data_IF_766570281084
#
_entry.id   IF_766570281084
#
_cell.length_a   1.000
_cell.length_b   1.000
_cell.length_c   1.000
_cell.angle_alpha   90.00
_cell.angle_beta   90.00
_cell.angle_gamma   90.00
#
_symmetry.space_group_name_H-M   'P 1'
#
loop_
_entity.id
_entity.type
_entity.pdbx_description
1 polymer ?
#
# COMPACT_ATOMS: atom_id res chain seq x y z
N UNK A 1 -2.99 21.38 -20.40
CA UNK A 1 -3.15 22.71 -20.36
C UNK A 1 -2.69 23.40 -19.38
N UNK A 2 -1.89 24.21 -19.76
CA UNK A 2 -0.94 24.56 -18.54
C UNK A 2 -1.48 25.78 -18.06
N UNK A 3 -1.70 27.00 -17.15
CA UNK A 3 -2.14 27.69 -16.53
C UNK A 3 -2.82 28.55 -17.27
N UNK A 4 -1.49 29.28 -18.03
CA UNK A 4 -1.90 30.20 -19.37
C UNK A 4 -2.42 29.88 -20.35
N UNK A 5 -2.22 28.93 -20.88
CA UNK A 5 -2.98 28.41 -22.03
C UNK A 5 -4.89 28.42 -21.52
N UNK A 6 -4.79 27.74 -20.45
CA UNK A 6 -6.22 28.04 -19.49
C UNK A 6 -6.71 29.62 -19.79
N UNK A 7 -5.96 30.14 -19.18
CA UNK A 7 -6.49 32.15 -19.33
C UNK A 7 -6.77 32.58 -20.48
N UNK A 8 -5.53 32.01 -21.56
CA UNK A 8 -5.80 32.52 -22.91
C UNK A 8 -7.31 32.23 -23.58
N UNK A 9 -7.89 30.68 -23.11
CA UNK A 9 -8.57 30.13 -23.63
C UNK A 9 -9.82 30.98 -23.09
N UNK A 10 -9.82 31.30 -21.48
CA UNK A 10 -11.01 32.00 -21.17
C UNK A 10 -10.73 33.40 -21.72
N UNK A 11 -10.05 33.77 -21.85
CA UNK A 11 -9.99 35.50 -22.65
C UNK A 11 -10.51 35.77 -23.78
N UNK A 12 -10.25 34.45 -24.72
CA UNK A 12 -10.73 34.04 -26.49
C UNK A 12 -12.02 33.88 -26.52
N UNK A 13 -12.55 33.08 -24.86
CA UNK A 13 -14.01 33.30 -25.27
C UNK A 13 -14.95 34.30 -24.53
N UNK A 14 -14.09 34.91 -23.76
CA UNK A 14 -14.88 36.17 -23.05
C UNK A 14 -15.87 36.28 -22.24
N UNK A 15 -16.83 35.04 -22.29
CA UNK A 15 -17.87 35.40 -21.24
C UNK A 15 -18.44 33.69 -21.75
N UNK A 16 -19.71 33.57 -20.94
CA UNK A 16 -20.10 32.23 -21.30
C UNK A 16 -20.62 32.22 -22.45
N UNK A 17 -21.23 33.67 -23.50
CA UNK A 17 -21.40 33.59 -24.46
C UNK A 17 -20.39 32.99 -25.74
N UNK A 18 -19.60 33.23 -25.33
CA UNK A 18 -18.92 33.02 -25.91
C UNK A 18 -18.08 31.53 -26.58
N UNK A 19 -18.44 30.70 -25.53
CA UNK A 19 -18.61 29.49 -25.34
C UNK A 19 -19.80 28.82 -26.16
N UNK A 20 -21.28 29.40 -26.05
CA UNK A 20 -22.01 29.31 -27.00
C UNK A 20 -21.93 29.40 -28.15
N UNK A 21 -20.80 30.75 -29.03
CA UNK A 21 -20.64 30.75 -29.87
C UNK A 21 -19.63 29.87 -30.82
N UNK A 22 -18.96 29.44 -29.77
CA UNK A 22 -17.67 28.17 -30.47
C UNK A 22 -18.72 26.77 -29.92
N UNK A 23 -20.27 27.09 -29.64
CA UNK A 23 -20.75 25.51 -29.83
C UNK A 23 -20.34 24.28 -29.03
N UNK A 24 -19.19 25.08 -28.14
CA UNK A 24 -18.49 24.00 -26.93
C UNK A 24 -19.28 23.71 -25.84
N UNK A 25 -20.12 23.94 -25.49
CA UNK A 25 -21.10 23.07 -24.94
C UNK A 25 -21.76 21.65 -24.74
N UNK A 26 -21.38 20.91 -23.99
CA UNK A 26 -22.07 19.35 -24.10
C UNK A 26 -22.98 19.73 -22.96
N UNK A 27 -24.55 19.22 -23.60
CA UNK A 27 -25.39 18.28 -22.77
C UNK A 27 -25.03 17.63 -21.92
N UNK A 28 -25.48 17.53 -20.94
CA UNK A 28 -25.52 16.21 -19.73
C UNK A 28 -26.58 15.91 -19.41
N UNK A 29 -27.06 14.66 -19.19
CA UNK A 29 -28.30 14.20 -17.98
C UNK A 29 -27.97 13.17 -16.82
N UNK A 30 -27.95 13.70 -15.83
CA UNK A 30 -27.50 13.07 -14.84
C UNK A 30 -28.38 11.70 -14.60
N UNK A 31 -27.44 10.15 -14.46
CA UNK A 31 -27.60 9.49 -14.32
C UNK A 31 -28.34 8.94 -12.87
N UNK A 32 -29.08 7.33 -12.77
CA UNK A 32 -30.03 7.41 -11.94
C UNK A 32 -28.92 7.52 -10.69
N UNK A 33 -28.04 7.63 -10.69
CA UNK A 33 -26.92 7.84 -9.60
C UNK A 33 -26.57 9.47 -9.27
N UNK A 34 -27.25 10.18 -10.18
CA UNK A 34 -27.14 11.93 -9.62
C UNK A 34 -25.64 12.42 -10.00
N UNK A 35 -25.06 11.12 -10.86
CA UNK A 35 -23.22 11.79 -11.40
C UNK A 35 -23.54 12.35 -12.62
N UNK A 36 -23.20 13.26 -12.56
CA UNK A 36 -23.06 14.57 -14.34
C UNK A 36 -21.51 13.68 -15.05
N UNK A 37 -20.71 13.71 -14.30
CA UNK A 37 -19.87 12.94 -15.51
C UNK A 37 -18.88 11.89 -15.01
N UNK A 38 -18.36 10.71 -15.97
CA UNK A 38 -17.90 9.76 -15.24
C UNK A 38 -18.88 8.47 -14.77
N UNK A 39 -19.91 8.56 -15.40
CA UNK A 39 -21.34 7.74 -14.68
C UNK A 39 -20.65 6.44 -14.96
N UNK A 40 -21.99 5.94 -14.16
CA UNK A 40 -21.55 4.57 -13.60
C UNK A 40 -21.91 3.32 -14.30
N UNK A 41 -21.41 1.99 -14.47
CA UNK A 41 -22.29 1.72 -15.74
C UNK A 41 -23.13 0.52 -14.44
N UNK A 42 -24.83 0.12 -15.15
CA UNK A 42 -25.50 -0.32 -14.23
C UNK A 42 -25.30 -1.83 -13.75
N UNK A 43 -24.53 -2.16 -14.94
CA UNK A 43 -24.62 -4.26 -15.00
C UNK A 43 -23.66 -4.66 -14.08
N UNK A 44 -22.72 -3.40 -12.95
CA UNK A 44 -21.95 -3.38 -12.41
C UNK A 44 -22.98 -4.08 -10.84
N UNK A 45 -24.03 -3.53 -10.66
CA UNK A 45 -24.92 -3.97 -9.63
C UNK A 45 -25.49 -5.04 -9.47
N UNK A 46 -25.02 -5.69 -10.50
CA UNK A 46 -25.79 -7.57 -10.94
C UNK A 46 -24.46 -8.16 -10.11
N UNK A 47 -23.34 -7.76 -10.40
CA UNK A 47 -22.27 -8.59 -9.64
C UNK A 47 -21.83 -8.78 -7.99
N UNK A 48 -21.69 -9.98 -7.23
CA UNK A 48 -20.96 -10.02 -6.12
C UNK A 48 -20.27 -9.01 -5.38
N UNK A 49 -20.82 -8.05 -4.40
CA UNK A 49 -20.08 -7.37 -3.58
C UNK A 49 -18.90 -7.63 -3.23
N UNK A 50 -17.69 -7.15 -3.08
CA UNK A 50 -16.55 -7.81 -2.54
C UNK A 50 -16.50 -7.77 -1.00
N UNK A 51 -16.97 -6.57 -1.02
CA UNK A 51 -17.25 -6.51 1.12
C UNK A 51 -18.78 -5.65 1.35
N UNK A 52 -19.19 -5.55 2.12
CA UNK A 52 -20.60 -4.74 2.70
C UNK A 52 -20.19 -4.37 4.24
N UNK A 53 -20.66 -3.45 4.88
CA UNK A 53 -20.72 -3.75 6.17
C UNK A 53 -22.00 -2.93 6.57
N UNK A 54 -22.99 -3.00 5.64
CA UNK A 54 -24.24 -2.44 6.07
C UNK A 54 -25.11 -3.31 6.53
N UNK A 55 -25.01 -4.51 6.24
CA UNK A 55 -25.37 -5.88 6.84
C UNK A 55 -24.41 -7.06 7.15
N UNK A 56 -24.74 -7.56 7.88
CA UNK A 56 -23.94 -8.99 8.89
C UNK A 56 -24.36 -10.46 7.79
N UNK A 57 -25.80 -9.79 7.27
CA UNK A 57 -26.34 -11.12 6.08
C UNK A 57 -26.26 -10.63 4.96
N UNK A 58 -25.03 -9.82 4.87
CA UNK A 58 -25.11 -9.29 3.00
C UNK A 58 -24.36 -10.34 2.08
N UNK A 59 -24.80 -10.35 1.27
CA UNK A 59 -24.43 -11.79 0.07
C UNK A 59 -22.92 -11.41 -0.36
N UNK A 60 -22.05 -10.50 0.65
CA UNK A 60 -20.78 -10.50 -0.34
C UNK A 60 -19.70 -11.36 -0.59
N UNK A 61 -18.87 -10.90 -1.30
CA UNK A 61 -17.98 -11.80 -1.41
C UNK A 61 -16.92 -12.39 -0.18
N UNK A 62 -16.76 -11.10 0.75
CA UNK A 62 -15.82 -11.64 1.97
C UNK A 62 -16.85 -11.05 3.01
N UNK A 63 -16.31 -11.81 4.59
CA UNK A 63 -17.46 -11.83 5.87
C UNK A 63 -16.56 -10.54 6.44
N UNK A 64 -15.91 -10.03 6.25
CA UNK A 64 -15.11 -8.79 7.38
C UNK A 64 -13.91 -8.65 6.48
N UNK A 65 -13.36 -6.64 5.99
CA UNK A 65 -12.71 -6.31 5.65
C UNK A 65 -12.47 -4.94 6.62
N UNK A 66 -11.20 -4.45 6.76
CA UNK A 66 -10.58 -3.15 7.49
C UNK A 66 -10.30 -2.40 6.71
N UNK A 67 -10.53 -0.73 6.91
CA UNK A 67 -9.45 -0.16 6.78
C UNK A 67 -7.95 -0.36 7.34
N UNK A 68 -6.33 -0.11 6.39
CA UNK A 68 -5.73 0.18 7.39
C UNK A 68 -4.93 0.81 8.02
N UNK A 69 -3.81 0.91 9.28
CA UNK A 69 -3.88 0.99 10.41
C UNK A 69 -4.03 2.40 10.41
N UNK A 70 -4.52 3.20 10.85
CA UNK A 70 -4.25 4.50 10.74
C UNK A 70 -3.63 5.67 12.25
N UNK A 71 -2.26 5.70 12.38
CA UNK A 71 -1.66 6.34 13.55
C UNK A 71 -2.20 7.55 14.21
N UNK A 72 -1.90 8.41 12.93
CA UNK A 72 -1.97 9.65 12.88
C UNK A 72 -1.05 10.73 13.33
N UNK A 73 0.24 10.09 13.73
CA UNK A 73 1.78 10.41 14.13
C UNK A 73 3.02 9.41 13.50
N UNK A 74 2.85 8.97 11.86
CA UNK A 74 3.84 8.32 11.60
C UNK A 74 4.92 8.44 11.82
N UNK A 75 5.64 9.64 11.93
CA UNK A 75 6.99 9.73 12.28
C UNK A 75 7.25 9.23 13.84
N UNK A 76 6.37 9.02 14.70
CA UNK A 76 6.66 8.55 16.25
C UNK A 76 6.10 6.97 15.97
N UNK A 77 5.14 6.70 15.29
CA UNK A 77 4.96 5.04 15.25
C UNK A 77 5.35 4.17 14.10
N UNK A 78 6.08 4.69 13.00
CA UNK A 78 6.71 4.08 11.68
C UNK A 78 8.48 3.99 12.53
N UNK A 79 8.92 3.11 11.63
CA UNK A 79 10.77 3.31 11.53
C UNK A 79 10.98 2.32 10.69
N UNK A 80 12.32 2.80 10.24
CA UNK A 80 13.06 1.50 9.53
C UNK A 80 14.01 0.53 10.68
N UNK A 81 14.40 1.49 12.05
CA UNK A 81 14.83 1.23 13.02
C UNK A 81 13.85 0.35 14.17
N UNK A 82 13.95 -1.08 14.20
CA UNK A 82 13.29 -0.93 15.47
C UNK A 82 13.91 -0.55 17.11
N UNK A 83 15.05 -0.38 17.27
CA UNK A 83 15.18 -0.30 18.42
C UNK A 83 15.50 1.76 18.31
N UNK A 84 15.52 2.09 17.32
CA UNK A 84 14.94 3.69 17.08
C UNK A 84 13.77 3.97 17.21
N UNK A 85 12.30 3.11 16.67
CA UNK A 85 11.21 3.01 17.34
C UNK A 85 10.80 2.50 18.51
N UNK A 86 11.61 1.88 19.29
CA UNK A 86 11.31 1.73 20.83
C UNK A 86 11.95 2.94 21.33
N UNK A 87 12.84 3.43 21.65
CA UNK A 87 13.33 4.29 21.71
C UNK A 87 12.81 5.79 21.64
N UNK A 88 12.16 6.14 20.46
CA UNK A 88 10.71 7.13 20.19
C UNK A 88 9.85 6.80 20.96
N UNK A 89 9.14 6.08 20.75
CA UNK A 89 8.05 5.22 21.49
C UNK A 89 7.92 5.58 23.30
N UNK A 90 9.19 4.81 23.69
CA UNK A 90 9.25 5.39 25.54
C UNK A 90 9.49 6.64 25.28
N UNK A 91 10.29 7.71 24.76
CA UNK A 91 10.45 9.10 25.06
C UNK A 91 8.98 9.62 24.87
N UNK A 92 7.98 9.38 24.24
CA UNK A 92 7.16 10.19 24.14
C UNK A 92 5.87 9.71 24.94
N UNK A 93 5.73 8.40 25.38
CA UNK A 93 5.05 7.70 26.39
C UNK A 93 5.80 8.56 27.94
N UNK A 94 6.98 8.79 28.03
CA UNK A 94 7.43 9.59 29.21
C UNK A 94 7.28 10.67 29.25
N UNK A 95 7.16 11.63 28.19
CA UNK A 95 6.54 13.00 28.12
C UNK A 95 4.99 13.12 28.23
N UNK A 96 4.13 12.30 27.83
CA UNK A 96 2.76 11.76 28.00
C UNK A 96 2.27 11.58 29.56
N UNK A 97 3.08 10.61 29.88
CA UNK A 97 2.84 10.26 31.71
C UNK A 97 3.51 11.17 32.84
N UNK A 98 4.54 12.58 32.16
CA UNK A 98 5.05 13.82 32.73
C UNK A 98 3.95 14.90 32.89
N UNK A 99 3.05 15.26 31.92
CA UNK A 99 1.96 15.59 31.85
C UNK A 99 0.78 15.30 32.56
N UNK A 100 0.95 13.61 32.43
CA UNK A 100 -0.31 13.20 33.13
C UNK A 100 -0.30 13.96 34.63
N UNK A 101 0.94 13.33 34.99
CA UNK A 101 1.50 13.58 36.64
C UNK A 101 1.65 15.17 36.73
N UNK A 102 1.27 16.02 36.09
CA UNK A 102 1.22 18.03 35.96
C UNK A 102 0.12 17.50 36.19
N UNK A 103 -0.88 17.08 35.22
CA UNK A 103 -2.65 17.25 34.99
C UNK A 103 -3.48 16.50 36.32
N UNK A 104 -2.70 15.64 37.26
CA UNK A 104 -3.49 15.00 38.22
C UNK A 104 -2.66 16.15 39.59
N UNK A 105 -1.94 16.97 39.68
CA UNK A 105 -1.81 17.47 40.61
C UNK A 105 -2.67 18.72 40.60
N UNK A 106 -3.04 19.41 39.17
CA UNK A 106 -3.86 20.38 39.20
C UNK A 106 -4.53 20.32 39.68
N UNK A 107 -5.13 22.07 40.04
CA UNK A 107 -6.55 22.22 41.36
C UNK A 107 -7.62 22.73 40.70
N UNK A 108 -7.27 23.07 39.57
CA UNK A 108 -8.34 23.58 38.51
C UNK A 108 -8.25 22.63 37.09
N UNK A 109 -9.41 22.41 36.36
CA UNK A 109 -9.34 21.51 35.41
C UNK A 109 -9.23 22.04 34.21
N UNK A 110 -7.84 22.08 34.01
CA UNK A 110 -7.57 23.40 32.66
C UNK A 110 -8.22 22.78 31.47
N UNK A 111 -8.31 23.93 29.97
CA UNK A 111 -8.25 23.19 29.01
C UNK A 111 -7.22 22.38 28.60
N UNK A 112 -7.19 20.83 27.86
CA UNK A 112 -6.66 19.98 27.93
C UNK A 112 -5.62 20.52 26.59
N UNK A 113 -5.80 21.47 26.07
CA UNK A 113 -4.89 21.88 24.49
C UNK A 113 -4.56 22.82 25.44
N UNK A 114 -4.69 23.60 25.81
CA UNK A 114 -3.97 24.68 26.38
C UNK A 114 -2.69 24.00 27.25
N UNK A 115 -3.27 23.23 28.74
CA UNK A 115 -2.24 22.76 29.24
C UNK A 115 -0.73 21.76 28.98
N UNK A 116 -1.12 20.69 27.62
CA UNK A 116 0.01 19.87 27.56
C UNK A 116 0.68 20.26 26.48
N UNK A 117 1.95 19.84 26.41
CA UNK A 117 3.19 20.81 25.60
C UNK A 117 2.32 20.72 24.15
N UNK A 118 2.89 21.57 23.23
CA UNK A 118 2.67 21.70 21.81
C UNK A 118 4.26 21.41 21.20
N UNK A 119 5.25 21.09 21.46
CA UNK A 119 6.30 20.45 20.77
C UNK A 119 6.04 19.21 20.60
N UNK A 120 6.09 19.12 19.16
CA UNK A 120 5.84 18.05 18.13
C UNK A 120 7.08 17.26 18.07
N UNK A 121 8.18 18.03 18.73
CA UNK A 121 9.73 17.29 18.86
C UNK A 121 9.51 16.39 19.69
N UNK A 122 8.54 16.19 20.38
CA UNK A 122 8.55 15.31 22.17
C UNK A 122 7.21 14.54 21.87
N UNK A 123 5.92 14.86 21.44
CA UNK A 123 5.26 14.45 21.48
C UNK A 123 3.96 15.09 20.23
N UNK A 124 3.56 13.96 19.61
CA UNK A 124 2.44 14.69 18.59
C UNK A 124 1.06 14.07 19.20
N UNK A 125 0.12 14.61 19.11
CA UNK A 125 -0.99 14.73 19.80
C UNK A 125 -2.50 14.61 18.81
N UNK A 126 -3.16 13.74 18.82
CA UNK A 126 -4.24 13.90 18.21
C UNK A 126 -5.15 13.88 19.28
N UNK A 127 -6.71 14.14 18.54
CA UNK A 127 -8.31 14.26 19.54
C UNK A 127 -7.98 12.75 20.15
N UNK A 128 -7.97 11.54 20.04
CA UNK A 128 -8.18 10.01 20.37
C UNK A 128 -6.99 10.65 21.76
N UNK A 129 -5.99 10.83 21.81
CA UNK A 129 -4.86 10.86 23.24
C UNK A 129 -5.32 12.06 24.29
N UNK A 130 -5.79 12.84 23.45
CA UNK A 130 -6.02 14.36 24.32
C UNK A 130 -7.30 14.01 24.87
N UNK A 131 -8.23 12.84 24.53
CA UNK A 131 -9.41 12.70 25.33
C UNK A 131 -8.91 11.62 26.65
N UNK A 132 -8.21 10.36 25.86
CA UNK A 132 -7.67 9.48 26.98
C UNK A 132 -6.75 10.33 28.36
N UNK A 133 -5.80 11.34 27.65
CA UNK A 133 -5.19 12.10 29.07
C UNK A 133 -6.00 12.38 30.18
N UNK A 134 -6.95 13.16 29.18
CA UNK A 134 -8.16 14.09 30.23
C UNK A 134 -9.40 12.96 31.17
N UNK A 135 -9.14 11.56 30.66
CA UNK A 135 -9.69 10.66 31.29
C UNK A 135 -8.81 10.15 32.50
N UNK A 136 -7.41 10.56 32.48
CA UNK A 136 -6.66 10.28 33.81
C UNK A 136 -5.97 8.37 33.29
N UNK A 137 -6.03 8.23 31.95
CA UNK A 137 -5.38 7.09 31.22
C UNK A 137 -3.73 6.80 31.75
N UNK A 138 -3.32 6.01 32.12
CA UNK A 138 -2.11 5.51 32.08
C UNK A 138 -0.91 5.08 31.15
N UNK A 139 -0.59 5.41 30.17
CA UNK A 139 -0.12 4.31 29.46
C UNK A 139 1.27 3.77 29.45
N UNK A 140 1.41 2.58 29.32
CA UNK A 140 2.55 1.77 29.28
C UNK A 140 3.20 1.10 27.95
N UNK A 141 4.85 1.55 27.77
CA UNK A 141 4.89 0.78 26.75
C UNK A 141 5.02 -0.65 26.45
N UNK A 142 4.72 -1.03 25.73
CA UNK A 142 4.19 -2.78 25.22
C UNK A 142 5.16 -3.09 24.16
N UNK A 143 6.25 -3.63 24.09
CA UNK A 143 7.41 -4.11 23.56
C UNK A 143 6.94 -5.36 22.74
N UNK A 144 5.47 -5.65 22.33
CA UNK A 144 4.87 -7.04 21.62
C UNK A 144 3.83 -6.03 20.84
N UNK A 145 3.73 -4.88 20.82
CA UNK A 145 3.03 -4.05 19.67
C UNK A 145 4.07 -3.83 18.75
N UNK A 146 5.73 -3.45 18.81
CA UNK A 146 5.99 -3.62 17.30
C UNK A 146 6.15 -4.56 16.79
N UNK A 147 5.76 -4.29 15.66
CA UNK A 147 5.76 -5.64 14.71
C UNK A 147 5.99 -4.64 13.09
N UNK A 148 6.57 -5.74 12.16
CA UNK A 148 6.16 -6.08 10.64
C UNK A 148 4.96 -5.13 10.14
N UNK A 149 4.88 -3.77 9.54
CA UNK A 149 3.83 -3.43 8.84
C UNK A 149 4.29 -3.19 7.49
N UNK A 150 3.52 -3.25 6.31
CA UNK A 150 3.10 -2.63 4.85
C UNK A 150 3.35 -1.18 5.31
N UNK A 151 3.95 -0.36 5.05
CA UNK A 151 3.86 1.26 5.34
C UNK A 151 3.46 1.84 3.64
N UNK A 152 4.16 1.50 2.56
CA UNK A 152 4.14 1.85 0.97
C UNK A 152 4.19 0.32 0.46
N UNK A 153 3.90 0.58 -1.21
CA UNK A 153 4.01 -0.74 -1.98
C UNK A 153 5.61 -0.87 -1.74
N UNK A 154 5.80 -1.85 -1.92
CA UNK A 154 7.02 -2.54 -1.80
C UNK A 154 7.65 -1.85 -0.88
N UNK A 155 7.37 -1.14 0.19
CA UNK A 155 8.12 -0.34 1.53
C UNK A 155 7.33 -1.15 3.11
N UNK A 156 8.42 -2.05 3.52
CA UNK A 156 8.21 -2.48 4.98
C UNK A 156 9.27 -1.86 5.86
N UNK A 157 8.09 -1.72 7.29
CA UNK A 157 8.63 -0.71 8.20
C UNK A 157 8.59 -1.11 9.92
N UNK A 158 9.25 -1.16 10.83
CA UNK A 158 8.72 -1.47 12.08
C UNK A 158 7.40 -0.40 11.97
N UNK A 159 6.84 -1.20 12.91
CA UNK A 159 5.22 0.15 13.66
C UNK A 159 4.85 -0.45 14.41
N UNK A 160 4.60 0.50 15.39
CA UNK A 160 4.37 0.52 16.77
C UNK A 160 2.47 0.46 16.52
N UNK A 161 2.25 -1.26 16.87
CA UNK A 161 0.44 -1.25 16.78
C UNK A 161 -0.53 -1.61 18.17
N UNK A 162 -0.57 -0.67 18.71
CA UNK A 162 -1.51 -0.32 19.93
C UNK A 162 -2.43 0.48 19.66
N UNK A 163 -3.58 0.07 20.56
CA UNK A 163 -4.81 0.58 20.43
C UNK A 163 -4.86 2.11 21.17
N UNK A 164 -4.10 2.46 22.27
CA UNK A 164 -3.79 3.41 23.03
C UNK A 164 -3.49 4.78 22.32
N UNK A 165 -2.45 3.93 21.63
CA UNK A 165 -1.34 5.26 20.69
C UNK A 165 -1.78 5.65 19.39
N UNK A 166 -2.29 4.76 18.80
CA UNK A 166 -3.14 4.41 16.97
C UNK A 166 -4.25 5.21 17.34
N UNK A 167 -4.60 6.19 16.38
CA UNK A 167 -5.81 6.99 16.08
C UNK A 167 -6.84 6.03 15.88
N UNK A 168 -6.90 4.91 14.58
CA UNK A 168 -7.34 3.68 14.36
C UNK A 168 -6.81 2.45 14.10
N UNK A 169 -7.07 1.41 14.51
CA UNK A 169 -6.31 0.11 14.57
C UNK A 169 -8.04 -0.68 13.87
N UNK A 170 -9.09 -0.28 13.79
CA UNK A 170 -10.14 -0.92 13.30
C UNK A 170 -10.54 -2.78 13.32
N UNK A 171 -10.15 -2.96 12.32
CA UNK A 171 -10.52 -4.97 12.14
C UNK A 171 -9.22 -5.56 12.26
N UNK A 172 -7.74 -4.08 12.09
CA UNK A 172 -6.51 -5.28 12.00
C UNK A 172 -6.11 -6.39 12.93
N UNK A 173 -6.18 -5.89 14.06
CA UNK A 173 -5.76 -6.91 15.12
C UNK A 173 -6.53 -8.66 15.26
N UNK A 174 -7.79 -8.39 14.34
CA UNK A 174 -8.59 -9.74 13.88
C UNK A 174 -8.11 -10.65 12.86
N UNK A 175 -6.97 -9.22 12.06
CA UNK A 175 -6.13 -9.95 10.71
C UNK A 175 -5.08 -10.25 10.91
N UNK A 176 -4.54 -9.41 11.76
CA UNK A 176 -3.21 -9.97 12.11
C UNK A 176 -2.87 -9.29 13.72
N UNK A 177 -3.24 -10.54 14.55
CA UNK A 177 -3.05 -10.63 15.64
C UNK A 177 -1.65 -10.45 15.88
N UNK A 178 -1.47 -9.41 17.20
CA UNK A 178 0.01 -9.00 17.90
C UNK A 178 0.77 -10.47 17.62
N UNK A 179 0.21 -11.94 18.29
CA UNK A 179 0.78 -13.14 18.76
C UNK A 179 1.18 -13.55 17.46
N UNK A 180 1.65 -13.30 16.28
CA UNK A 180 1.59 -13.35 15.00
C UNK A 180 0.84 -14.73 14.48
N UNK A 181 0.43 -14.66 12.70
CA UNK A 181 -0.73 -15.44 12.36
C UNK A 181 -0.06 -15.24 11.31
N UNK A 182 0.59 -16.09 10.14
CA UNK A 182 0.25 -16.42 8.77
C UNK A 182 -1.26 -15.93 8.17
N UNK A 183 -1.20 -15.14 7.79
CA UNK A 183 -2.10 -14.66 6.98
C UNK A 183 -2.12 -13.59 5.65
N UNK A 184 -3.03 -13.18 4.67
CA UNK A 184 -2.62 -12.24 3.65
C UNK A 184 -3.94 -11.57 3.65
N UNK A 185 -3.74 -10.46 2.95
CA UNK A 185 -4.68 -9.63 2.20
C UNK A 185 -4.59 -8.58 1.26
N UNK A 186 -5.80 -8.75 0.09
CA UNK A 186 -5.70 -7.85 -0.97
C UNK A 186 -6.14 -6.71 -0.28
N UNK A 187 -5.43 -5.36 -0.73
CA UNK A 187 -5.48 -4.09 -0.20
C UNK A 187 -5.79 -3.63 -1.66
N UNK A 188 -7.04 -2.47 -1.41
CA UNK A 188 -7.73 -2.01 -2.21
C UNK A 188 -7.35 -0.18 -1.94
N UNK A 189 -7.61 0.76 -3.08
CA UNK A 189 -7.71 2.04 -2.73
C UNK A 189 -9.05 2.45 -2.10
N UNK A 190 -9.19 3.12 -1.45
CA UNK A 190 -10.57 3.75 -0.68
C UNK A 190 -11.65 3.88 -2.63
N UNK A 191 -12.86 3.93 -2.13
CA UNK A 191 -13.73 4.64 -2.84
C UNK A 191 -13.65 5.74 -2.98
N UNK A 192 -13.89 6.98 -4.17
CA UNK A 192 -13.79 8.01 -4.26
C UNK A 192 -12.15 8.80 -4.30
N UNK A 193 -10.95 7.98 -4.62
CA UNK A 193 -9.99 8.40 -4.60
C UNK A 193 -9.16 8.70 -5.85
N UNK A 194 -8.26 9.98 -6.35
CA UNK A 194 -7.94 10.82 -7.39
C UNK A 194 -6.95 9.61 -7.86
N UNK A 195 -6.33 8.77 -7.33
CA UNK A 195 -5.50 7.85 -8.34
C UNK A 195 -6.43 6.26 -9.12
N UNK A 196 -5.37 6.19 -10.50
CA UNK A 196 -5.97 5.12 -10.84
C UNK A 196 -6.45 3.81 -9.84
N UNK A 197 -6.75 3.08 -10.17
CA UNK A 197 -7.48 2.03 -9.88
C UNK A 197 -6.28 1.33 -9.82
N UNK A 198 -5.53 0.24 -8.70
CA UNK A 198 -4.95 -0.68 -8.22
C UNK A 198 -5.10 -1.62 -7.28
N UNK A 199 -4.18 -2.40 -7.18
CA UNK A 199 -4.68 -3.46 -5.96
C UNK A 199 -3.13 -4.23 -5.96
N UNK A 200 -3.06 -4.69 -4.12
CA UNK A 200 -1.74 -5.17 -3.93
C UNK A 200 -1.59 -6.19 -2.85
N UNK A 201 -1.66 -7.08 -2.41
CA UNK A 201 -1.83 -8.28 -1.41
C UNK A 201 -0.55 -7.33 -0.56
N UNK A 202 -0.55 -8.19 0.33
CA UNK A 202 0.03 -7.82 1.73
C UNK A 202 0.15 -9.43 2.75
N UNK A 203 1.41 -9.33 2.94
CA UNK A 203 1.13 -10.73 4.44
C UNK A 203 1.39 -9.99 5.86
N UNK A 204 1.32 -8.70 6.09
CA UNK A 204 1.66 -8.09 7.33
C UNK A 204 0.54 -6.79 7.54
N UNK A 205 0.54 -6.20 8.75
CA UNK A 205 -0.06 -4.84 8.78
C UNK A 205 -0.14 -3.58 7.69
N UNK A 206 -1.18 -3.49 6.93
CA UNK A 206 -1.33 -2.10 6.01
C UNK A 206 -1.38 -1.23 6.78
N UNK A 207 -0.59 -0.43 6.43
CA UNK A 207 -1.24 1.17 6.94
C UNK A 207 -1.87 1.76 5.88
N UNK A 208 -3.02 2.86 6.44
CA UNK A 208 -4.19 3.28 5.83
C UNK A 208 -3.82 4.03 4.45
N UNK A 209 -2.62 4.37 4.31
CA UNK A 209 -2.08 4.89 2.74
C UNK A 209 -0.70 3.84 2.19
N UNK A 210 -1.35 2.38 2.51
CA UNK A 210 -0.43 1.47 1.67
C UNK A 210 -1.09 1.75 0.53
N UNK A 211 -2.33 1.98 -0.14
CA UNK A 211 -2.81 2.34 -0.98
C UNK A 211 -4.18 3.63 -0.45
N UNK A 212 -4.29 4.49 -0.95
CA UNK A 212 -4.85 5.59 -0.75
C UNK A 212 -5.77 5.45 -0.18
N UNK A 213 -6.70 5.53 1.25
CA UNK A 213 -7.76 4.89 1.75
C UNK A 213 -7.83 3.56 1.85
N UNK A 214 -6.99 3.07 2.37
CA UNK A 214 -6.73 1.85 1.98
C UNK A 214 -7.54 0.72 2.65
N UNK A 215 -8.51 -0.27 1.89
CA UNK A 215 -9.32 -1.45 2.49
C UNK A 215 -9.06 -2.70 2.35
N UNK A 216 -8.15 -3.37 3.45
CA UNK A 216 -7.97 -4.22 3.45
C UNK A 216 -9.12 -6.25 3.44
N UNK A 217 -9.22 -6.86 2.33
CA UNK A 217 -9.58 -7.98 2.25
C UNK A 217 -8.70 -9.40 2.98
N UNK A 218 -9.07 -10.08 4.37
CA UNK A 218 -8.26 -10.63 4.38
C UNK A 218 -8.53 -11.86 4.01
N UNK A 219 -7.41 -13.05 3.66
CA UNK A 219 -8.00 -14.65 3.39
C UNK A 219 -8.21 -15.03 4.36
N UNK A 220 -7.89 -14.94 5.63
CA UNK A 220 -8.80 -15.06 7.31
C UNK A 220 -8.55 -14.32 8.42
N UNK A 221 -9.80 -14.26 9.09
CA UNK A 221 -9.56 -13.58 10.23
C UNK A 221 -9.73 -14.78 11.34
N UNK A 222 -9.01 -13.69 12.24
CA UNK A 222 -8.67 -14.68 14.03
C UNK A 222 -10.10 -14.36 14.68
N UNK A 223 -10.83 -15.29 15.71
CA UNK A 223 -10.70 -14.74 16.57
C UNK A 223 -12.15 -16.54 17.33
N UNK A 224 -12.27 -16.15 18.89
CA UNK A 224 -13.21 -17.26 19.19
C UNK A 224 -14.64 -16.17 19.10
N UNK A 225 -15.68 -16.67 19.24
CA UNK A 225 -17.07 -16.34 18.80
C UNK A 225 -17.98 -15.79 19.35
N UNK A 226 -17.36 -15.42 20.54
CA UNK A 226 -17.61 -14.49 21.94
C UNK A 226 -16.93 -13.32 21.53
N UNK A 227 -17.51 -12.42 21.15
CA UNK A 227 -16.79 -10.76 21.25
C UNK A 227 -16.83 -10.20 22.51
N UNK A 228 -15.57 -10.04 23.59
CA UNK A 228 -15.63 -9.12 23.76
C UNK A 228 -14.70 -8.91 24.69
N UNK A 229 -13.50 -10.03 25.40
CA UNK A 229 -12.62 -10.11 26.01
C UNK A 229 -11.29 -11.09 25.70
N UNK A 230 -11.30 -12.08 24.87
CA UNK A 230 -9.94 -12.71 25.10
C UNK A 230 -8.74 -12.55 24.06
N UNK A 231 -8.42 -11.29 23.20
CA UNK A 231 -7.65 -11.06 22.23
C UNK A 231 -6.44 -10.63 22.83
N UNK A 232 -5.89 -10.94 23.96
CA UNK A 232 -4.55 -10.98 25.01
C UNK A 232 -4.18 -12.49 25.92
N UNK A 233 -4.94 -13.51 25.34
CA UNK A 233 -4.94 -14.75 26.01
C UNK A 233 -4.21 -15.58 24.95
N UNK A 234 -3.17 -16.38 25.52
CA UNK A 234 -2.32 -17.15 24.90
C UNK A 234 -2.75 -18.11 24.26
N UNK A 235 -4.28 -18.10 23.99
CA UNK A 235 -4.97 -19.16 22.67
C UNK A 235 -5.19 -19.12 21.59
N UNK A 236 -4.93 -19.79 20.74
CA UNK A 236 -4.43 -20.28 19.19
C UNK A 236 -5.77 -19.55 18.89
N UNK A 237 -5.92 -18.20 18.62
CA UNK A 237 -7.12 -17.86 17.96
C UNK A 237 -7.76 -18.58 16.82
N UNK A 238 -8.87 -19.08 16.93
CA UNK A 238 -9.60 -20.00 15.71
C UNK A 238 -9.83 -19.34 14.29
N UNK A 239 -8.98 -19.34 13.46
CA UNK A 239 -8.76 -19.30 12.03
C UNK A 239 -10.09 -19.68 11.56
N UNK A 240 -10.57 -18.69 10.80
CA UNK A 240 -11.77 -18.37 10.15
C UNK A 240 -11.46 -18.07 8.67
N UNK A 241 -12.45 -18.76 7.62
CA UNK A 241 -12.03 -18.08 5.92
C UNK A 241 -12.81 -16.82 6.44
N UNK A 242 -12.71 -15.88 4.85
CA UNK A 242 -13.12 -14.64 5.11
C UNK A 242 -14.30 -14.69 4.42
N UNK A 243 -14.14 -15.83 3.05
CA UNK A 243 -14.74 -15.86 1.83
C UNK A 243 -16.16 -16.35 2.09
N UNK A 244 -17.31 -15.99 1.77
CA UNK A 244 -18.68 -16.37 2.23
C UNK A 244 -19.01 -17.87 1.94
N UNK A 245 -19.61 -18.42 2.36
CA UNK A 245 -20.52 -19.60 1.85
C UNK A 245 -20.94 -18.91 0.67
N UNK A 246 -21.94 -18.06 0.63
CA UNK A 246 -22.48 -17.38 -0.57
C UNK A 246 -22.25 -17.75 -1.50
N UNK A 247 -20.65 -16.68 -1.68
CA UNK A 247 -19.98 -16.43 -2.76
C UNK A 247 -19.49 -17.67 -3.37
N UNK A 248 -19.05 -18.74 -2.77
CA UNK A 248 -19.10 -20.12 -2.84
C UNK A 248 -20.14 -20.22 -3.30
N UNK A 249 -21.38 -20.56 -3.09
CA UNK A 249 -22.20 -21.16 -3.62
C UNK A 249 -22.83 -20.58 -4.96
N UNK A 250 -22.24 -19.42 -5.55
CA UNK A 250 -22.91 -18.51 -6.22
C UNK A 250 -22.29 -19.32 -7.30
N UNK A 251 -20.73 -19.36 -7.36
CA UNK A 251 -19.64 -19.50 -8.06
C UNK A 251 -20.03 -21.24 -8.89
N UNK A 252 -20.72 -21.79 -7.69
CA UNK A 252 -20.29 -23.03 -7.82
C UNK A 252 -22.11 -23.86 -8.40
N UNK A 253 -22.69 -22.64 -8.59
CA UNK A 253 -23.94 -22.63 -9.47
C UNK A 253 -23.67 -22.53 -10.83
N UNK A 254 -22.79 -21.11 -11.11
CA UNK A 254 -22.80 -21.38 -12.31
C UNK A 254 -21.22 -22.08 -13.15
N UNK A 255 -20.84 -22.60 -11.91
CA UNK A 255 -19.63 -23.77 -12.64
C UNK A 255 -20.15 -25.19 -11.93
N UNK A 256 -21.60 -26.03 -12.95
CA UNK A 256 -22.05 -27.06 -12.57
C UNK A 256 -20.85 -28.24 -12.49
N UNK A 257 -20.78 -28.58 -11.31
CA UNK A 257 -19.90 -29.73 -10.92
C UNK A 257 -18.30 -29.69 -11.33
N UNK A 258 -18.16 -28.51 -10.44
CA UNK A 258 -16.74 -28.19 -10.12
C UNK A 258 -16.46 -27.45 -9.10
N UNK A 259 -15.74 -28.19 -8.33
CA UNK A 259 -15.29 -28.24 -6.56
C UNK A 259 -14.48 -26.62 -6.59
N UNK A 260 -15.48 -25.51 -6.28
CA UNK A 260 -14.93 -24.05 -6.12
C UNK A 260 -14.16 -24.21 -4.75
N UNK A 261 -12.71 -23.67 -4.35
CA UNK A 261 -12.57 -23.50 -3.04
C UNK A 261 -12.29 -22.36 -2.87
N UNK A 262 -12.38 -21.86 -1.40
CA UNK A 262 -12.20 -20.55 -1.09
C UNK A 262 -11.13 -19.94 -1.47
N UNK A 263 -9.69 -20.66 -1.20
CA UNK A 263 -9.07 -20.25 -1.50
C UNK A 263 -8.39 -19.98 -2.96
N UNK A 264 -9.39 -20.59 -4.05
CA UNK A 264 -9.26 -20.23 -4.99
C UNK A 264 -10.14 -19.04 -5.60
N UNK A 265 -11.23 -18.92 -4.92
CA UNK A 265 -11.93 -17.36 -5.37
C UNK A 265 -11.19 -16.39 -4.85
N UNK A 266 -10.76 -16.21 -3.43
CA UNK A 266 -9.21 -15.25 -3.21
C UNK A 266 -8.38 -14.78 -4.12
N UNK A 267 -8.08 -15.71 -4.53
CA UNK A 267 -6.76 -15.57 -6.09
C UNK A 267 -7.76 -15.69 -7.13
N UNK A 268 -8.60 -16.01 -7.33
CA UNK A 268 -9.54 -15.51 -8.49
C UNK A 268 -9.46 -13.95 -8.83
N UNK A 269 -10.38 -13.31 -7.47
CA UNK A 269 -10.55 -12.04 -7.33
C UNK A 269 -9.19 -11.31 -7.23
N UNK A 270 -8.28 -11.86 -6.94
CA UNK A 270 -6.57 -11.10 -7.08
C UNK A 270 -6.53 -10.60 -8.25
N UNK A 271 -6.28 -12.13 -8.94
CA UNK A 271 -6.32 -12.06 -10.98
C UNK A 271 -7.28 -11.33 -11.64
N UNK A 272 -8.49 -10.96 -11.41
CA UNK A 272 -9.94 -10.81 -11.68
C UNK A 272 -9.20 -8.99 -11.95
N UNK A 273 -8.73 -8.46 -10.52
CA UNK A 273 -8.57 -7.15 -10.07
C UNK A 273 -7.29 -6.79 -11.05
N UNK A 274 -6.66 -7.33 -11.65
CA UNK A 274 -5.64 -7.30 -12.00
C UNK A 274 -6.06 -7.35 -13.73
N UNK A 275 -6.99 -7.54 -14.57
CA UNK A 275 -7.83 -7.80 -15.75
C UNK A 275 -7.35 -6.57 -16.01
N UNK A 276 -6.84 -5.80 -17.17
CA UNK A 276 -6.96 -5.01 -17.79
C UNK A 276 -8.45 -4.31 -18.34
N UNK A 277 -8.57 -5.20 -19.05
CA UNK A 277 -10.66 -5.10 -19.73
C UNK A 277 -11.37 -4.94 -17.96
N UNK A 278 -11.38 -5.63 -17.24
CA UNK A 278 -11.88 -5.27 -16.19
C UNK A 278 -11.97 -3.76 -15.78
N UNK A 279 -10.55 -3.71 -15.09
CA UNK A 279 -10.12 -2.23 -15.21
C UNK A 279 -10.64 -1.29 -15.67
N UNK A 280 -10.98 -1.17 -17.21
CA UNK A 280 -11.00 -0.03 -18.39
C UNK A 280 -12.61 0.09 -18.62
N UNK A 281 -13.23 -1.31 -18.46
CA UNK A 281 -14.57 -1.37 -18.34
C UNK A 281 -15.62 -0.70 -17.26
N UNK A 282 -14.62 -1.10 -16.34
CA UNK A 282 -15.51 -0.39 -14.95
C UNK A 282 -14.98 0.89 -14.17
N UNK A 283 -13.94 1.67 -15.40
CA UNK A 283 -13.11 2.57 -14.63
C UNK A 283 -13.89 3.41 -13.48
N UNK A 284 -15.06 4.06 -14.12
CA UNK A 284 -15.91 4.88 -13.47
C UNK A 284 -16.44 4.55 -12.29
N UNK A 285 -16.99 2.88 -11.97
CA UNK A 285 -17.25 2.93 -11.06
C UNK A 285 -16.31 2.32 -9.86
N UNK A 286 -14.94 1.51 -10.13
CA UNK A 286 -13.89 0.97 -9.69
C UNK A 286 -13.33 2.78 -9.03
N UNK A 287 -13.57 4.25 -9.18
CA UNK A 287 -13.18 5.29 -8.63
C UNK A 287 -14.67 5.58 -7.60
N UNK A 288 -15.85 5.21 -7.56
CA UNK A 288 -16.45 5.36 -6.62
C UNK A 288 -17.22 4.59 -5.50
N UNK A 289 -17.18 3.39 -6.24
CA UNK A 289 -17.04 2.30 -4.85
C UNK A 289 -16.23 1.18 -5.48
N UNK A 290 -16.55 0.28 -4.21
CA UNK A 290 -15.35 -0.94 -4.21
C UNK A 290 -16.29 -1.80 -5.24
N UNK A 291 -15.02 -2.62 -5.68
CA UNK A 291 -15.20 -3.06 -6.48
C UNK A 291 -15.94 -4.36 -6.39
N UNK A 292 -16.80 -4.99 -7.68
CA UNK A 292 -17.81 -5.94 -7.62
C UNK A 292 -17.08 -7.56 -8.38
N UNK A 293 -17.31 -8.67 -8.04
CA UNK A 293 -17.23 -9.65 -8.58
C UNK A 293 -17.90 -10.80 -9.78
N UNK A 294 -17.62 -10.21 -10.71
CA UNK A 294 -18.36 -10.92 -11.66
C UNK A 294 -17.58 -12.66 -11.61
N UNK A 295 -18.65 -13.75 -12.39
CA UNK A 295 -18.22 -14.84 -12.62
C UNK A 295 -17.94 -14.79 -14.20
N UNK A 296 -17.01 -15.38 -14.72
CA UNK A 296 -16.86 -15.52 -16.07
C UNK A 296 -17.54 -16.84 -16.71
N UNK A 297 -17.22 -16.67 -17.84
CA UNK A 297 -18.87 -17.55 -18.20
C UNK A 297 -17.92 -19.14 -18.29
N UNK A 298 -16.76 -19.16 -18.63
CA UNK A 298 -16.07 -20.53 -18.70
C UNK A 298 -15.30 -21.00 -17.47
N UNK A 299 -15.31 -22.32 -16.86
CA UNK A 299 -14.74 -22.54 -15.92
C UNK A 299 -13.10 -22.82 -16.73
N UNK A 300 -12.39 -22.99 -16.91
CA UNK A 300 -11.60 -22.81 -17.63
C UNK A 300 -10.55 -21.18 -17.25
N UNK A 301 -11.48 -20.94 -17.47
CA UNK A 301 -10.91 -19.21 -17.29
C UNK A 301 -11.10 -18.67 -16.32
N UNK A 302 -12.28 -19.22 -15.26
CA UNK A 302 -11.76 -19.27 -13.85
C UNK A 302 -10.28 -19.18 -13.21
N UNK A 303 -10.07 -20.78 -13.42
CA UNK A 303 -9.08 -21.56 -13.31
C UNK A 303 -7.83 -20.58 -13.19
N UNK A 304 -8.23 -20.32 -14.82
CA UNK A 304 -6.36 -18.77 -15.13
C UNK A 304 -6.53 -17.95 -14.45
N UNK A 305 -7.45 -17.79 -13.86
CA UNK A 305 -7.67 -15.92 -13.20
C UNK A 305 -7.11 -16.70 -11.98
N UNK A 306 -7.63 -17.52 -11.49
CA UNK A 306 -7.27 -18.24 -10.22
C UNK A 306 -5.70 -18.23 -10.08
N UNK A 307 -5.27 -18.94 -11.17
CA UNK A 307 -3.46 -19.57 -11.05
C UNK A 307 -2.99 -18.05 -11.42
N UNK A 308 -3.42 -16.85 -12.32
CA UNK A 308 -2.91 -15.89 -12.30
C UNK A 308 -2.34 -15.31 -11.33
N UNK A 309 -3.74 -15.42 -9.99
CA UNK A 309 -4.12 -14.73 -8.86
C UNK A 309 -2.64 -15.12 -7.86
N UNK A 310 -2.71 -16.11 -7.78
CA UNK A 310 -1.45 -17.14 -7.03
C UNK A 310 -0.40 -16.39 -7.59
N UNK A 311 0.43 -16.63 -8.62
CA UNK A 311 1.42 -16.48 -9.46
C UNK A 311 1.56 -14.60 -9.14
N UNK A 312 1.00 -13.69 -9.38
CA UNK A 312 1.13 -12.53 -8.80
C UNK A 312 0.80 -12.42 -7.52
N UNK A 313 0.14 -13.40 -6.31
CA UNK A 313 0.41 -12.92 -4.98
C UNK A 313 1.62 -13.63 -4.73
N UNK A 314 2.34 -14.82 -5.67
CA UNK A 314 3.72 -15.01 -4.63
C UNK A 314 4.90 -14.09 -5.13
N UNK A 315 4.79 -13.36 -6.26
CA UNK A 315 5.87 -12.23 -6.68
C UNK A 315 5.71 -10.62 -5.73
N UNK A 316 4.36 -10.39 -5.73
CA UNK A 316 4.12 -9.63 -4.54
C UNK A 316 4.40 -9.71 -3.21
N UNK A 317 3.72 -11.01 -2.45
CA UNK A 317 4.64 -10.96 -1.29
C UNK A 317 6.07 -11.46 -0.62
N UNK A 318 6.32 -11.85 -2.15
CA UNK A 318 8.37 -12.20 -1.96
C UNK A 318 8.91 -11.59 -2.45
N UNK A 319 8.48 -9.72 -2.81
CA UNK A 319 9.20 -9.04 -3.38
C UNK A 319 10.52 -9.03 -2.76
N UNK A 320 10.66 -9.11 -1.68
CA UNK A 320 11.79 -8.84 -0.85
C UNK A 320 12.89 -10.38 -1.06
N UNK A 321 12.50 -11.44 -1.62
CA UNK A 321 13.28 -12.52 -1.68
C UNK A 321 13.42 -13.28 -2.97
N UNK A 322 12.87 -12.90 -3.92
CA UNK A 322 12.72 -13.32 -5.25
C UNK A 322 14.06 -12.73 -5.95
N UNK A 323 14.70 -13.86 -7.06
CA UNK A 323 15.37 -13.46 -7.40
C UNK A 323 15.81 -12.16 -8.05
N UNK A 324 16.50 -11.40 -8.33
CA UNK A 324 17.41 -10.01 -8.80
C UNK A 324 17.54 -9.92 -10.21
N UNK A 325 17.07 -8.74 -10.91
CA UNK A 325 17.18 -8.69 -12.80
C UNK A 325 18.34 -8.60 -12.63
N UNK A 326 19.27 -9.01 -14.06
CA UNK A 326 20.58 -9.06 -13.77
C UNK A 326 20.72 -7.33 -14.54
N UNK A 327 21.11 -7.03 -14.02
CA UNK A 327 21.08 -5.19 -14.56
C UNK A 327 22.22 -5.18 -14.95
N UNK A 328 23.00 -4.34 -15.49
CA UNK A 328 23.99 -3.62 -15.71
C UNK A 328 24.24 -2.59 -14.76
N UNK A 329 25.53 -3.08 -13.67
CA UNK A 329 26.22 -2.29 -12.76
C UNK A 329 27.04 -1.21 -13.18
N UNK A 330 27.35 -0.41 -13.39
CA UNK A 330 28.58 0.54 -13.42
C UNK A 330 28.97 1.47 -11.93
N UNK A 331 30.30 0.82 -11.54
CA UNK A 331 30.93 1.72 -10.27
C UNK A 331 31.75 3.05 -10.84
N UNK A 332 32.32 3.64 -9.86
CA UNK A 332 32.76 4.76 -9.69
C UNK A 332 34.41 4.73 -10.36
N UNK A 333 34.90 3.65 -9.94
CA UNK A 333 35.93 3.31 -10.56
C UNK A 333 36.23 3.33 -12.10
N UNK A 334 34.85 3.19 -12.90
CA UNK A 334 34.94 2.48 -14.57
C UNK A 334 34.70 1.00 -14.45
N UNK A 335 34.41 0.60 -13.60
CA UNK A 335 34.35 -0.82 -13.81
C UNK A 335 33.09 -0.74 -13.76
N UNK A 336 32.37 -2.11 -14.84
CA UNK A 336 31.45 -2.13 -15.11
C UNK A 336 31.19 -3.91 -15.44
N UNK A 337 29.87 -4.18 -14.84
CA UNK A 337 29.01 -6.04 -15.34
C UNK A 337 27.83 -6.01 -15.18
N UNK A 338 27.27 -6.88 -15.23
CA UNK A 338 26.06 -7.02 -15.50
C UNK A 338 25.71 -8.32 -14.10
N UNK A 339 25.19 -7.70 -12.93
CA UNK A 339 25.11 -8.37 -12.00
C UNK A 339 23.79 -9.92 -11.62
N UNK A 340 24.78 -10.73 -11.19
CA UNK A 340 23.92 -12.13 -10.57
C UNK A 340 23.05 -12.08 -10.28
N UNK A 341 21.72 -12.81 -10.52
CA UNK A 341 20.30 -13.05 -10.07
C UNK A 341 20.02 -13.17 -8.67
N UNK A 342 21.53 -13.77 -8.00
CA UNK A 342 21.06 -14.03 -6.38
C UNK A 342 21.50 -13.11 -5.76
N UNK A 343 22.12 -12.00 -5.95
CA UNK A 343 21.97 -10.72 -5.56
C UNK A 343 23.64 -10.23 -5.34
N UNK A 344 23.63 -9.28 -4.36
CA UNK A 344 25.33 -8.80 -4.48
C UNK A 344 26.68 -9.33 -3.67
N UNK A 345 26.27 -10.44 -2.68
CA UNK A 345 26.93 -11.40 -2.18
C UNK A 345 27.75 -12.37 -3.50
N UNK A 346 26.51 -12.79 -4.08
CA UNK A 346 27.15 -14.05 -4.78
C UNK A 346 27.97 -13.10 -6.02
N UNK A 347 27.73 -11.70 -6.12
CA UNK A 347 28.20 -11.32 -7.61
C UNK A 347 29.71 -10.67 -7.70
N UNK A 348 30.50 -11.01 -8.53
CA UNK A 348 32.07 -10.88 -8.49
C UNK A 348 32.66 -9.25 -8.67
N UNK A 349 31.33 -8.61 -9.03
CA UNK A 349 31.77 -6.81 -9.23
C UNK A 349 31.51 -6.12 -8.09
N UNK A 350 30.08 -7.02 -7.12
CA UNK A 350 29.69 -6.11 -6.20
C UNK A 350 30.26 -6.66 -4.57
N UNK A 351 30.15 -7.96 -4.10
CA UNK A 351 31.31 -8.79 -3.79
C UNK A 351 32.68 -7.94 -3.25
N UNK A 352 33.30 -7.13 -3.71
CA UNK A 352 34.36 -6.59 -3.65
C UNK A 352 34.25 -4.86 -3.05
N UNK A 353 33.03 -4.57 -2.60
CA UNK A 353 32.48 -3.23 -1.89
C UNK A 353 32.38 -3.61 -0.34
N UNK A 354 32.79 -2.77 0.17
CA UNK A 354 32.73 -2.51 1.74
C UNK A 354 31.21 -2.61 2.02
N UNK A 355 30.54 -2.46 3.10
CA UNK A 355 28.64 -2.71 3.34
C UNK A 355 28.92 -0.75 3.12
N UNK A 356 29.17 0.37 3.57
CA UNK A 356 28.88 1.55 3.42
C UNK A 356 29.62 1.77 1.83
N UNK A 357 29.69 1.21 1.05
CA UNK A 357 29.73 1.68 -0.35
C UNK A 357 27.94 1.31 -0.81
N UNK A 358 27.17 0.83 -0.23
CA UNK A 358 25.55 0.54 -0.46
C UNK A 358 25.02 1.59 0.21
N UNK A 359 25.52 2.43 0.83
CA UNK A 359 24.48 3.37 1.96
C UNK A 359 23.72 4.04 1.29
N UNK A 360 22.58 4.33 0.95
CA UNK A 360 21.85 5.12 0.11
C UNK A 360 20.96 6.35 0.70
N UNK A 361 21.20 7.69 0.45
CA UNK A 361 21.00 8.51 0.72
C UNK A 361 19.53 8.93 0.04
N UNK A 362 19.96 9.07 -1.81
CA UNK A 362 18.54 8.88 -2.27
C UNK A 362 18.96 8.58 -3.89
N UNK A 363 18.05 7.97 -3.87
CA UNK A 363 18.43 7.27 -5.43
C UNK A 363 17.21 8.30 -6.28
N UNK A 364 18.34 8.46 -7.34
CA UNK A 364 18.07 9.38 -8.78
C UNK A 364 18.09 8.75 -10.05
N UNK A 365 16.87 9.07 -11.14
CA UNK A 365 17.29 8.81 -12.19
C UNK A 365 18.02 9.81 -12.68
N UNK A 366 19.11 9.39 -13.84
CA UNK A 366 19.86 10.15 -14.75
C UNK A 366 19.09 11.16 -15.24
N UNK A 367 19.76 12.29 -16.00
CA UNK A 367 18.54 12.92 -17.00
C UNK A 367 19.00 12.93 -18.18
N UNK A 368 18.54 12.85 -19.20
CA UNK A 368 18.75 13.53 -20.30
C UNK A 368 18.54 14.44 -21.56
N UNK A 369 18.19 14.55 -22.43
CA UNK A 369 17.88 15.83 -23.42
C UNK A 369 16.25 14.94 -24.49
N UNK A 370 15.31 15.50 -23.87
CA UNK A 370 14.19 15.04 -24.72
C UNK A 370 14.36 15.68 -26.33
N UNK A 371 14.86 14.68 -27.42
CA UNK A 371 15.10 15.15 -28.57
C UNK A 371 13.30 15.84 -29.27
N UNK A 372 12.70 15.86 -28.81
CA UNK A 372 11.74 16.34 -29.51
C UNK A 372 11.24 18.05 -28.52
N UNK A 373 11.36 18.10 -27.59
CA UNK A 373 11.42 19.12 -26.92
C UNK A 373 12.44 20.27 -26.11
N UNK A 374 14.02 19.12 -26.12
CA UNK A 374 14.83 19.92 -25.53
C UNK A 374 14.67 20.07 -24.31
N UNK A 375 14.25 19.61 -24.16
CA UNK A 375 14.01 19.43 -21.91
C UNK A 375 14.75 18.60 -21.47
N UNK A 376 15.21 18.98 -20.32
CA UNK A 376 16.04 17.85 -19.53
C UNK A 376 14.80 16.93 -18.98
N UNK A 377 14.63 15.29 -19.08
CA UNK A 377 13.72 15.13 -18.86
C UNK A 377 14.42 13.52 -18.13
N UNK A 378 13.79 12.96 -17.20
CA UNK A 378 14.84 11.63 -16.72
C UNK A 378 14.69 10.80 -17.55
N UNK A 379 16.14 9.67 -17.54
CA UNK A 379 15.98 8.82 -18.03
C UNK A 379 16.18 8.22 -16.96
N UNK A 380 14.74 7.18 -17.99
CA UNK A 380 14.15 5.98 -17.01
C UNK A 380 15.21 4.67 -17.04
N UNK A 381 16.26 4.28 -18.39
CA UNK A 381 17.03 3.45 -18.43
C UNK A 381 17.96 3.74 -17.24
N UNK A 382 18.45 4.34 -16.65
CA UNK A 382 19.45 4.37 -15.48
C UNK A 382 18.82 5.15 -14.35
N UNK A 383 19.49 4.27 -12.89
CA UNK A 383 18.99 4.78 -11.87
C UNK A 383 20.81 4.91 -10.89
N UNK A 384 20.86 6.13 -10.83
CA UNK A 384 22.09 6.49 -10.09
C UNK A 384 21.66 6.17 -8.37
N UNK A 385 22.62 5.23 -8.07
CA UNK A 385 21.87 4.37 -6.86
C UNK A 385 22.64 5.39 -5.57
N UNK A 386 23.86 5.68 -5.87
CA UNK A 386 24.59 6.68 -4.87
C UNK A 386 26.06 7.23 -5.86
N UNK A 387 27.11 8.07 -5.08
CA UNK A 387 27.65 8.24 -5.37
C UNK A 387 29.25 7.37 -5.97
N UNK A 388 28.67 5.62 -5.98
CA UNK A 388 29.54 4.80 -5.80
C UNK A 388 28.80 3.56 -6.78
N UNK A 389 27.61 3.79 -7.02
CA UNK A 389 26.87 2.58 -7.65
C UNK A 389 25.86 3.36 -8.53
N UNK A 390 25.86 2.69 -10.09
CA UNK A 390 24.91 3.21 -11.55
C UNK A 390 24.11 1.95 -11.61
N UNK A 391 23.04 2.00 -11.84
CA UNK A 391 22.00 0.85 -12.50
C UNK A 391 21.66 1.35 -13.62
N UNK A 392 22.24 0.34 -14.89
CA UNK A 392 21.91 0.96 -16.24
C UNK A 392 20.88 0.19 -16.81
N UNK A 393 20.97 0.43 -18.18
CA UNK A 393 19.64 -0.64 -19.22
C UNK A 393 18.65 -1.19 -18.50
N UNK A 394 17.82 -0.26 -17.49
CA UNK A 394 16.54 -0.93 -17.04
C UNK A 394 15.43 -1.21 -18.01
N UNK A 395 15.08 -2.28 -18.19
CA UNK A 395 13.92 -2.42 -19.12
C UNK A 395 12.43 -1.35 -18.95
N UNK A 396 12.01 -0.40 -19.60
CA UNK A 396 11.23 0.63 -19.79
C UNK A 396 9.93 0.26 -19.16
N UNK A 397 9.54 -1.18 -20.19
CA UNK A 397 8.51 -1.78 -20.16
C UNK A 397 8.21 -2.13 -18.17
N UNK A 398 9.22 -2.52 -17.18
CA UNK A 398 9.09 -2.74 -15.98
C UNK A 398 8.26 -1.61 -15.14
N UNK A 399 8.46 -0.49 -16.19
CA UNK A 399 7.90 0.71 -15.08
C UNK A 399 6.14 1.16 -15.22
N UNK A 400 5.49 0.09 -16.22
CA UNK A 400 4.23 0.19 -16.81
C UNK A 400 3.53 -0.67 -15.02
N UNK A 401 3.70 -1.18 -14.72
CA UNK A 401 3.54 -2.01 -13.18
C UNK A 401 3.12 -0.59 -12.34
N UNK A 402 2.06 -0.02 -12.26
CA UNK A 402 1.55 1.01 -11.61
C UNK A 402 0.74 0.49 -10.38
N UNK A 403 0.94 0.84 -9.45
CA UNK A 403 0.62 1.08 -8.04
C UNK A 403 0.02 2.11 -7.63
N UNK A 404 -0.47 2.62 -6.98
CA UNK A 404 -1.17 3.79 -6.44
C UNK A 404 -0.38 4.67 -6.76
N UNK A 405 -1.06 5.28 -8.02
CA UNK A 405 -0.16 6.23 -9.36
C UNK A 405 1.29 6.23 -9.18
N UNK A 406 2.00 5.10 -8.71
CA UNK A 406 3.71 5.46 -9.23
C UNK A 406 3.87 4.10 -10.04
N UNK A 407 5.12 3.81 -10.64
CA UNK A 407 5.34 2.74 -10.32
C UNK A 407 6.60 1.89 -9.38
N UNK A 408 6.34 0.26 -9.24
CA UNK A 408 6.49 -0.40 -8.51
C UNK A 408 8.00 -0.22 -8.03
N UNK A 409 8.98 0.44 -9.54
CA UNK A 409 10.50 0.96 -9.09
C UNK A 409 10.35 2.55 -8.59
N UNK A 410 9.28 3.26 -9.01
CA UNK A 410 9.88 4.02 -8.40
C UNK A 410 8.83 4.20 -6.33
N UNK A 411 8.33 3.90 -6.36
CA UNK A 411 8.34 3.40 -5.09
C UNK A 411 9.72 3.02 -4.19
N UNK A 412 10.52 2.10 -4.50
CA UNK A 412 11.68 1.98 -3.99
C UNK A 412 12.59 2.91 -4.14
N UNK A 413 12.75 3.58 -5.37
CA UNK A 413 13.85 4.71 -6.02
C UNK A 413 12.98 6.21 -4.25
N UNK A 414 11.91 6.08 -4.28
CA UNK A 414 10.95 7.13 -3.13
C UNK A 414 12.03 6.70 -1.83
N UNK A 415 11.44 5.66 -1.37
CA UNK A 415 11.35 5.25 0.02
C UNK A 415 12.85 4.72 0.63
N UNK A 416 13.30 3.95 -0.43
CA UNK A 416 14.71 3.92 -0.16
C UNK A 416 15.58 4.66 0.06
N UNK A 417 15.40 5.90 0.83
CA UNK A 417 15.96 7.28 1.62
C UNK A 417 16.29 7.55 2.58
N UNK A 418 17.24 8.17 3.30
CA UNK A 418 17.25 9.18 4.68
C UNK A 418 15.97 10.71 4.27
N UNK A 419 15.28 10.35 5.08
CA UNK A 419 14.13 11.44 5.10
C UNK A 419 14.01 12.19 6.75
N UNK A 420 13.79 13.52 7.09
CA UNK A 420 13.93 13.50 8.02
C UNK A 420 12.33 14.28 7.99
N UNK A 421 11.51 14.20 9.34
CA UNK A 421 10.34 14.51 9.19
C UNK A 421 10.23 16.23 10.03
N UNK A 422 9.63 17.00 9.63
CA UNK A 422 9.92 19.08 9.30
C UNK A 422 9.78 18.96 10.96
N UNK A 423 8.77 18.74 11.38
CA UNK A 423 7.66 18.80 12.37
C UNK A 423 8.27 18.11 13.77
N UNK A 424 9.04 17.16 13.92
CA UNK A 424 9.34 16.45 14.90
C UNK A 424 10.61 16.32 14.68
N UNK A 425 11.57 16.62 13.31
CA UNK A 425 13.18 16.01 13.27
C UNK A 425 13.28 15.01 13.38
N UNK A 426 12.32 14.03 13.35
CA UNK A 426 13.17 12.53 13.52
C UNK A 426 13.65 12.15 12.24
N UNK A 427 14.63 12.06 11.92
CA UNK A 427 14.82 11.04 10.74
C UNK A 427 14.57 9.48 10.68
N UNK A 428 14.11 8.90 9.43
CA UNK A 428 13.91 7.61 9.06
C UNK A 428 15.04 7.27 7.80
N UNK A 429 15.87 6.81 8.14
CA UNK A 429 16.93 6.01 7.72
C UNK A 429 16.31 4.63 6.95
N UNK A 430 16.13 4.64 5.99
CA UNK A 430 16.25 2.80 5.28
C UNK A 430 17.47 2.01 5.37
N UNK A 431 18.28 2.63 5.51
CA UNK A 431 19.20 1.63 5.94
C UNK A 431 19.46 1.10 6.88
N UNK A 432 18.75 1.77 7.97
CA UNK A 432 18.82 0.74 9.07
C UNK A 432 17.98 -0.40 9.15
N UNK A 433 17.18 -0.42 8.08
CA UNK A 433 16.28 -1.71 7.81
C UNK A 433 17.45 -2.86 6.93
N UNK A 434 17.77 -2.19 6.43
CA UNK A 434 19.18 -3.19 5.98
C UNK A 434 20.01 -3.91 6.62
N UNK A 435 20.66 -2.84 7.37
CA UNK A 435 21.34 -3.23 8.04
C UNK A 435 21.22 -4.12 9.57
N UNK A 436 19.56 -3.37 10.07
CA UNK A 436 19.73 -3.97 11.44
C UNK A 436 18.22 -5.28 11.34
N UNK A 437 17.64 -4.98 10.60
CA UNK A 437 16.76 -6.37 10.02
C UNK A 437 16.99 -7.43 8.85
N UNK A 438 17.11 -6.84 7.82
CA UNK A 438 17.81 -7.43 6.63
C UNK A 438 19.05 -8.28 6.98
N UNK A 439 20.19 -7.82 8.02
CA UNK A 439 21.54 -7.77 7.97
C UNK A 439 22.16 -8.26 6.89
N UNK A 440 21.95 -7.24 5.83
CA UNK A 440 22.70 -6.84 4.43
C UNK A 440 22.50 -5.77 3.87
N UNK A 441 23.82 -4.96 3.83
CA UNK A 441 23.77 -3.31 3.64
C UNK A 441 23.49 -3.06 2.31
N UNK A 442 23.66 -4.54 1.55
CA UNK A 442 23.33 -4.44 -0.19
C UNK A 442 21.56 -3.94 -0.11
N UNK A 443 20.54 -4.75 1.01
CA UNK A 443 19.51 -4.95 0.27
C UNK A 443 18.69 -3.75 0.11
N UNK A 444 18.91 -2.03 -0.17
CA UNK A 444 18.41 -1.74 -1.17
C UNK A 444 18.77 -1.71 -2.48
N UNK A 445 19.74 -2.26 -3.17
CA UNK A 445 19.77 -2.16 -4.27
C UNK A 445 19.27 -3.56 -4.73
N UNK A 446 19.67 -4.54 -3.98
CA UNK A 446 18.85 -6.20 -4.17
C UNK A 446 17.43 -5.63 -4.31
N UNK A 447 16.76 -4.82 -3.47
CA UNK A 447 15.66 -4.53 -3.56
C UNK A 447 15.13 -3.84 -4.88
N UNK A 448 15.56 -3.09 -5.01
CA UNK A 448 14.86 -2.51 -6.89
C UNK A 448 15.21 -2.91 -7.55
N UNK A 449 16.37 -4.48 -7.87
CA UNK A 449 16.71 -5.05 -8.79
C UNK A 449 15.64 -6.17 -8.60
N UNK A 450 15.30 -6.64 -7.80
CA UNK A 450 14.06 -7.77 -7.29
C UNK A 450 12.53 -6.81 -7.61
N UNK A 451 12.50 -5.59 -7.92
CA UNK A 451 11.27 -4.99 -8.13
C UNK A 451 11.03 -4.78 -9.57
N UNK A 452 12.30 -4.81 -10.23
CA UNK A 452 12.34 -4.45 -11.72
C UNK A 452 12.31 -5.73 -11.96
N UNK A 453 12.38 -6.94 -11.34
CA UNK A 453 12.25 -8.28 -11.35
C UNK A 453 10.53 -8.43 -11.83
N UNK A 454 10.13 -8.16 -10.44
CA UNK A 454 8.98 -8.12 -10.38
C UNK A 454 7.57 -7.68 -10.98
N UNK A 455 8.69 -6.26 -11.48
CA UNK A 455 7.29 -5.70 -12.19
C UNK A 455 7.46 -6.14 -13.87
N UNK A 456 8.10 -6.89 -14.27
CA UNK A 456 8.33 -7.40 -15.72
C UNK A 456 7.56 -8.88 -15.49
N UNK A 457 7.79 -9.42 -14.30
CA UNK A 457 6.98 -10.73 -14.63
C UNK A 457 5.35 -10.33 -14.04
N UNK A 458 5.31 -9.70 -13.57
CA UNK A 458 4.16 -9.03 -12.91
C UNK A 458 3.33 -8.19 -14.35
N UNK A 459 3.64 -7.62 -15.51
CA UNK A 459 3.26 -7.52 -16.55
C UNK A 459 3.12 -8.70 -17.29
N UNK A 460 4.66 -9.77 -17.20
CA UNK A 460 3.98 -11.19 -18.05
C UNK A 460 3.02 -11.78 -17.78
N UNK A 461 2.38 -11.75 -16.33
CA UNK A 461 0.86 -12.93 -16.10
C UNK A 461 -0.18 -11.91 -16.69
N UNK A 462 -0.24 -10.33 -16.33
CA UNK A 462 -1.19 -9.47 -16.76
C UNK A 462 -1.39 -10.13 -18.15
N UNK A 463 -0.70 -9.63 -19.16
CA UNK A 463 -0.57 -9.91 -20.79
C UNK A 463 -1.11 -11.16 -20.99
N UNK A 464 -0.68 -12.05 -20.65
CA UNK A 464 -1.55 -13.86 -20.72
C UNK A 464 -2.43 -13.90 -19.73
N UNK A 465 -3.24 -12.87 -18.78
CA UNK A 465 -4.82 -12.99 -18.69
C UNK A 465 -5.83 -13.57 -19.88
N UNK A 466 -7.03 -14.59 -19.52
CA UNK A 466 -8.01 -14.73 -20.18
C UNK A 466 -8.79 -13.25 -20.58
N UNK A 467 -9.53 -13.09 -21.59
CA UNK A 467 -10.32 -12.35 -21.87
C UNK A 467 -11.35 -12.60 -21.75
N UNK A 468 -11.95 -11.31 -20.49
CA UNK A 468 -12.80 -11.30 -19.48
C UNK A 468 -14.51 -11.49 -20.25
N UNK A 469 -14.94 -12.58 -20.25
CA UNK A 469 -16.09 -12.71 -21.02
C UNK A 469 -17.14 -13.18 -19.75
N UNK A 470 -17.75 -12.22 -19.13
CA UNK A 470 -18.54 -12.52 -18.08
C UNK A 470 -19.78 -13.33 -18.46
N UNK A 471 -20.51 -14.10 -17.51
CA UNK A 471 -21.38 -15.08 -17.91
C UNK A 471 -22.80 -14.48 -17.62
#
# INVERSE_FOLDING_TARGET
MTADQKLQKVKKLGSIRGVDLDKSWQEIVPDEHFDWINQRDDSFDGFIAIGDKKSAESPAAFSTFSRGLATSRDAWCYGFSRDGLERKMNATIAVYRSELERWEKAKDVPDVNSFVTSDSTKISWNRGLKNDFAKGKKLTYKPQCVVICCYRPFTKQWGYFDRDFNDMVYRMPKIFPITGSDNQAIVLPGPGEDRPFSTLICGSVPDLHFLHGGQAFPLYWYGSGNDTLALFENEKSLRHSSITSHCVSRFQNEYVAANVAQEDLFYYIYGLLHSPEYRERYKDNLSKELPRIPAVKKFEDFQAFSQAGRDLAHWHLDYETVDCYPATIQLADGSSGEVDKRGAKHDKLLKKLTDDRFYVRRMKFAKTKDPATGKTVHDRSTVIYNDFITVKNIPLDAYDYVVNGKSAIEWVIERQAVTTDKDSGIVNDANLWATETMNNAAYPLELLLRVINVSLETNKIVSHLPKLVIA
#
